data_IF_402931656123
#
_entry.id   IF_402931656123
#
_cell.length_a   1.000
_cell.length_b   1.000
_cell.length_c   1.000
_cell.angle_alpha   90.00
_cell.angle_beta   90.00
_cell.angle_gamma   90.00
#
_symmetry.space_group_name_H-M   'P 1'
#
loop_
_entity.id
_entity.type
_entity.pdbx_description
1 polymer ?
#
# COMPACT_ATOMS: atom_id res chain seq x y z
N UNK A 1 11.41 -2.73 -3.47
CA UNK A 1 12.55 -1.93 -2.04
C UNK A 1 12.19 -0.77 -2.00
N UNK A 2 11.85 0.32 -2.99
CA UNK A 2 11.84 1.57 -3.04
C UNK A 2 10.57 1.85 -2.62
N UNK A 3 9.26 1.78 -2.39
CA UNK A 3 7.68 1.52 -1.82
C UNK A 3 8.30 1.45 -0.25
N UNK A 4 9.06 0.81 0.01
CA UNK A 4 8.99 0.62 1.72
C UNK A 4 9.96 1.65 2.37
N UNK A 5 10.98 2.40 1.69
CA UNK A 5 11.29 3.51 1.93
C UNK A 5 10.45 4.85 1.79
N UNK A 6 9.61 4.49 0.81
CA UNK A 6 8.79 5.56 1.01
C UNK A 6 7.80 5.96 2.13
N UNK A 7 7.67 4.38 2.02
CA UNK A 7 6.32 4.20 3.41
C UNK A 7 6.91 4.98 5.17
N UNK A 8 8.51 4.60 5.06
CA UNK A 8 8.98 4.53 6.36
C UNK A 8 9.10 6.41 6.45
N UNK A 9 9.49 7.20 5.16
CA UNK A 9 9.89 8.37 4.95
C UNK A 9 8.55 9.28 5.41
N UNK A 10 7.44 8.88 4.74
CA UNK A 10 6.21 9.32 4.87
C UNK A 10 5.43 9.13 6.67
N UNK A 11 5.69 8.30 7.09
CA UNK A 11 5.42 7.63 8.24
C UNK A 11 6.01 8.61 9.17
N UNK A 12 7.46 9.12 8.77
CA UNK A 12 8.23 9.72 9.84
C UNK A 12 8.10 9.37 10.96
N UNK A 13 8.26 7.62 11.67
CA UNK A 13 8.68 7.39 12.65
C UNK A 13 6.59 7.41 13.43
N UNK A 14 5.66 7.61 12.84
CA UNK A 14 4.93 7.49 13.31
C UNK A 14 3.99 6.03 13.63
N UNK A 15 4.70 5.13 12.62
CA UNK A 15 3.63 4.14 12.04
C UNK A 15 4.64 2.92 12.42
N UNK A 16 4.33 1.59 12.90
CA UNK A 16 5.04 0.18 12.77
C UNK A 16 5.04 0.29 11.22
N UNK A 17 6.10 -0.62 10.68
CA UNK A 17 6.15 -0.14 9.25
C UNK A 17 6.80 -2.30 9.00
N UNK A 18 5.83 -3.33 8.28
CA UNK A 18 6.22 -4.20 8.65
C UNK A 18 6.37 -4.94 7.07
N UNK A 19 7.23 -5.31 6.41
CA UNK A 19 7.44 -5.50 4.93
C UNK A 19 8.12 -7.18 5.13
N UNK A 20 7.16 -7.58 4.05
CA UNK A 20 7.04 -9.17 3.63
C UNK A 20 7.30 -9.57 2.22
N UNK A 21 8.53 -9.10 1.70
CA UNK A 21 9.10 -10.05 0.33
C UNK A 21 9.35 -11.16 0.94
N UNK A 22 8.28 -12.10 -0.15
CA UNK A 22 8.44 -13.37 0.16
C UNK A 22 9.09 -14.10 -1.68
N UNK A 23 9.48 -12.95 -2.43
CA UNK A 23 10.02 -13.72 -3.70
C UNK A 23 10.72 -12.82 -4.84
N UNK A 24 11.54 -13.32 -5.59
CA UNK A 24 12.10 -12.10 -6.17
C UNK A 24 11.58 -11.95 -7.85
N UNK A 25 10.44 -12.04 -7.47
CA UNK A 25 9.10 -12.00 -8.40
C UNK A 25 8.91 -10.88 -9.25
N UNK A 26 9.38 -11.11 -10.93
CA UNK A 26 9.15 -9.79 -12.08
C UNK A 26 7.83 -10.01 -12.64
N UNK A 27 7.05 -8.62 -12.87
CA UNK A 27 6.16 -8.42 -13.87
C UNK A 27 6.56 -7.84 -14.84
N UNK A 28 5.68 -7.91 -16.20
CA UNK A 28 5.63 -7.16 -17.33
C UNK A 28 4.75 -5.94 -16.90
N UNK A 29 5.30 -4.57 -17.64
CA UNK A 29 4.25 -3.49 -17.28
C UNK A 29 5.10 -2.15 -17.50
N UNK A 30 4.29 -0.88 -17.47
CA UNK A 30 4.70 0.00 -17.47
C UNK A 30 5.39 0.93 -16.07
N UNK A 31 6.69 0.72 -15.50
CA UNK A 31 7.59 0.65 -14.48
C UNK A 31 7.03 1.85 -13.70
N UNK A 32 6.67 3.04 -13.92
CA UNK A 32 6.66 4.22 -13.40
C UNK A 32 4.66 4.46 -13.29
N UNK A 33 3.83 3.93 -14.20
CA UNK A 33 2.72 3.60 -13.93
C UNK A 33 2.70 2.67 -12.32
N UNK A 34 3.11 1.66 -12.50
CA UNK A 34 3.28 0.49 -11.45
C UNK A 34 3.27 1.01 -10.39
N UNK A 35 4.57 1.59 -10.50
CA UNK A 35 5.13 2.60 -9.19
C UNK A 35 4.04 3.34 -8.46
N UNK A 36 3.37 4.31 -9.42
CA UNK A 36 2.55 4.92 -9.24
C UNK A 36 1.27 4.74 -8.28
N UNK A 37 1.02 3.50 -8.93
CA UNK A 37 0.15 2.37 -8.17
C UNK A 37 0.32 2.02 -7.02
N UNK A 38 1.49 1.78 -6.63
CA UNK A 38 1.80 1.01 -5.47
C UNK A 38 2.20 2.35 -4.43
N UNK A 39 2.65 3.39 -4.69
CA UNK A 39 3.25 4.34 -3.95
C UNK A 39 1.13 4.84 -3.32
N UNK A 40 0.53 5.19 -4.66
CA UNK A 40 -0.90 5.72 -3.69
C UNK A 40 -1.47 5.07 -2.55
N UNK A 41 -1.42 3.68 -3.03
CA UNK A 41 -1.60 2.64 -2.06
C UNK A 41 -1.24 2.65 -0.21
N UNK A 42 0.59 2.87 -0.70
CA UNK A 42 0.93 2.74 0.64
C UNK A 42 0.71 4.46 1.34
N UNK A 43 0.56 5.61 0.25
CA UNK A 43 0.45 6.68 0.93
C UNK A 43 -0.77 7.12 1.50
N UNK A 44 -1.83 6.00 1.07
CA UNK A 44 -3.20 5.94 1.65
C UNK A 44 -3.58 5.78 2.89
N UNK A 45 -2.42 4.37 3.29
CA UNK A 45 -2.38 3.71 4.27
C UNK A 45 -1.64 4.48 5.61
N UNK A 46 -0.51 5.39 5.32
CA UNK A 46 0.03 6.04 6.26
C UNK A 46 -0.58 7.30 6.35
N UNK A 47 -1.81 7.79 5.43
CA UNK A 47 -2.53 9.05 6.28
C UNK A 47 -3.71 8.53 6.60
N UNK A 48 -3.99 7.74 6.35
CA UNK A 48 -5.30 6.95 7.49
C UNK A 48 -5.31 6.22 8.46
N UNK A 49 -4.21 5.79 8.81
CA UNK A 49 -3.43 4.93 9.79
C UNK A 49 -3.84 6.08 11.10
N UNK A 50 -4.05 5.71 12.44
CA UNK A 50 -3.67 6.73 13.29
C UNK A 50 -2.11 6.12 13.95
N UNK A 51 -1.52 7.12 14.55
CA UNK A 51 -0.46 7.01 14.85
C UNK A 51 -0.10 5.77 16.00
N UNK A 52 0.62 5.18 15.72
CA UNK A 52 1.25 4.10 16.78
C UNK A 52 0.56 2.31 15.63
N UNK A 53 -0.49 2.92 14.58
CA UNK A 53 -0.97 2.21 13.81
C UNK A 53 0.40 1.55 13.20
N UNK A 54 -0.37 0.08 12.60
CA UNK A 54 0.50 -0.92 11.85
C UNK A 54 -0.09 -0.65 10.40
N UNK A 55 1.18 -0.76 9.23
CA UNK A 55 1.30 -0.63 8.42
C UNK A 55 2.14 -1.69 7.83
N UNK A 56 1.22 -2.88 6.76
CA UNK A 56 1.80 -3.92 6.68
C UNK A 56 1.78 -4.21 4.75
N UNK A 57 3.21 -4.52 4.48
CA UNK A 57 3.47 -4.09 2.72
C UNK A 57 4.14 -5.57 2.40
N UNK A 58 3.40 -6.62 1.65
CA UNK A 58 3.51 -7.72 1.13
C UNK A 58 4.20 -7.32 -0.71
N UNK A 59 4.80 -8.63 -1.16
CA UNK A 59 5.08 -8.44 -2.55
C UNK A 59 4.99 -10.66 -2.14
N UNK A 60 4.24 -10.98 -3.13
CA UNK A 60 3.95 -12.61 -3.18
C UNK A 60 3.68 -12.85 -4.40
N UNK A 61 3.59 -14.86 -4.11
CA UNK A 61 2.79 -15.29 -4.73
C UNK A 61 1.12 -15.84 -3.95
N UNK A 62 0.49 -15.35 -4.44
CA UNK A 62 -0.87 -15.73 -3.64
C UNK A 62 -1.60 -16.49 -4.67
N UNK A 63 -2.24 -18.11 -4.65
CA UNK A 63 -2.72 -18.65 -5.56
C UNK A 63 -2.14 -19.09 -6.83
N UNK A 64 -0.27 -18.89 -6.78
CA UNK A 64 0.08 -18.71 -8.14
C UNK A 64 0.24 -17.46 -9.37
N UNK A 65 -0.82 -16.16 -8.42
CA UNK A 65 -0.55 -14.82 -9.00
C UNK A 65 0.13 -14.06 -8.20
N UNK A 66 1.33 -13.28 -8.91
CA UNK A 66 2.17 -12.18 -8.39
C UNK A 66 0.73 -10.63 -7.67
N UNK A 67 1.02 -10.95 -6.23
CA UNK A 67 0.38 -10.04 -5.30
C UNK A 67 0.93 -9.02 -4.91
N UNK A 68 0.72 -7.61 -5.20
CA UNK A 68 0.83 -6.83 -4.30
C UNK A 68 0.25 -6.56 -3.18
N UNK A 69 0.10 -6.28 -1.60
CA UNK A 69 -0.99 -6.19 -0.78
C UNK A 69 -0.08 -4.55 0.08
N UNK A 70 -1.18 -3.95 0.43
CA UNK A 70 -1.22 -2.63 1.67
C UNK A 70 -1.94 -3.33 2.84
N UNK A 71 -2.07 -3.13 3.77
CA UNK A 71 -2.66 -3.17 4.94
C UNK A 71 -2.66 -2.61 6.07
N UNK A 72 -3.07 -1.76 6.11
CA UNK A 72 -3.19 -0.55 7.47
C UNK A 72 -3.99 -1.13 8.68
N UNK A 73 -4.55 -0.78 9.88
CA UNK A 73 -5.28 -1.13 10.92
C UNK A 73 -6.21 0.23 11.14
N UNK A 74 -6.05 1.41 9.86
CA UNK A 74 -6.44 2.66 9.90
C UNK A 74 -8.39 2.71 10.42
N UNK A 75 -8.90 4.13 9.60
CA UNK A 75 -10.47 4.58 10.25
C UNK A 75 -11.12 3.18 9.14
N UNK A 76 -10.36 2.69 8.35
CA UNK A 76 -11.03 1.91 6.82
C UNK A 76 -11.52 2.70 5.93
N UNK A 77 -12.74 2.41 5.48
CA UNK A 77 -13.86 3.10 4.59
C UNK A 77 -15.26 2.85 4.56
N UNK A 78 -15.85 3.76 5.01
CA UNK A 78 -17.32 3.87 5.10
C UNK A 78 -18.13 3.20 3.86
N UNK A 79 -18.99 2.10 3.86
CA UNK A 79 -19.93 1.49 2.68
C UNK A 79 -19.81 2.57 1.25
N UNK A 80 -20.63 3.22 1.99
CA UNK A 80 -21.02 4.33 1.27
C UNK A 80 -20.18 5.35 -0.12
N UNK A 81 -18.91 4.64 0.79
CA UNK A 81 -17.54 5.61 -0.37
C UNK A 81 -16.79 4.20 -1.27
N UNK A 82 -17.09 3.07 -1.18
CA UNK A 82 -16.70 1.74 -1.41
C UNK A 82 -16.55 2.34 -3.32
N UNK A 83 -18.10 2.04 -3.57
CA UNK A 83 -18.41 2.22 -5.12
C UNK A 83 -17.39 3.23 -6.12
N UNK A 84 -17.46 4.28 -5.01
CA UNK A 84 -16.43 5.75 -5.84
C UNK A 84 -14.99 5.48 -5.64
N UNK A 85 -14.64 4.63 -4.55
CA UNK A 85 -12.85 5.01 -4.43
C UNK A 85 -12.08 4.85 -6.01
N UNK A 86 -12.58 4.98 -6.91
CA UNK A 86 -11.78 4.62 -7.82
C UNK A 86 -11.99 5.85 -9.05
N UNK A 87 -12.94 7.10 -8.79
CA UNK A 87 -13.52 8.01 -9.37
C UNK A 87 -12.17 9.07 -8.70
N UNK A 88 -11.42 9.64 -10.11
CA UNK A 88 -10.52 10.33 -9.80
C UNK A 88 -11.33 11.66 -9.41
N UNK A 89 -10.39 12.31 -8.45
CA UNK A 89 -10.38 13.59 -7.21
C UNK A 89 -11.30 13.09 -6.13
N UNK A 90 -11.88 11.91 -5.94
CA UNK A 90 -12.30 11.42 -4.80
C UNK A 90 -11.55 11.41 -3.82
N UNK A 91 -12.46 11.92 -2.65
CA UNK A 91 -11.31 12.04 -1.05
C UNK A 91 -12.51 12.50 -0.21
#
# INVERSE_FOLDING_TARGET
>A
HEVAAEARTLSNKKHQIDIHVASDLKILGAEDEIRSALSNLVSNAVRYSPTGGTIGISWGLVHNEPVFSCRDNGVGIAAEHLDRLTERFYR
#
